data_IF_309665385463
#
_entry.id   IF_309665385463
#
_cell.length_a   1.000
_cell.length_b   1.000
_cell.length_c   1.000
_cell.angle_alpha   90.00
_cell.angle_beta   90.00
_cell.angle_gamma   90.00
#
_symmetry.space_group_name_H-M   'P 1'
#
loop_
_entity.id
_entity.type
_entity.pdbx_description
1 polymer ?
#
# COMPACT_ATOMS: atom_id res chain seq x y z
N UNK A 1 11.58 14.89 -8.56
CA UNK A 1 10.93 13.68 -7.47
C UNK A 1 10.16 13.26 -6.77
N UNK A 2 10.07 14.07 -5.86
CA UNK A 2 8.77 13.90 -5.08
C UNK A 2 7.94 14.03 -5.69
N UNK A 3 7.50 15.44 -6.59
CA UNK A 3 6.56 15.49 -7.53
C UNK A 3 5.83 14.10 -8.34
N UNK A 4 6.80 13.30 -9.23
CA UNK A 4 6.86 12.44 -10.06
C UNK A 4 6.51 11.18 -8.56
N UNK A 5 6.93 11.00 -7.61
CA UNK A 5 6.60 9.74 -7.11
C UNK A 5 5.03 10.24 -6.21
N UNK A 6 4.22 11.71 -6.48
CA UNK A 6 3.34 11.88 -5.91
C UNK A 6 2.15 11.66 -6.87
N UNK A 7 2.45 11.94 -8.26
CA UNK A 7 1.85 11.64 -9.63
C UNK A 7 1.50 9.96 -10.00
N UNK A 8 2.54 9.52 -9.98
CA UNK A 8 2.86 8.26 -10.03
C UNK A 8 2.15 6.84 -9.12
N UNK A 9 1.63 7.55 -8.12
CA UNK A 9 1.21 7.27 -6.72
C UNK A 9 -0.33 7.87 -6.91
N UNK A 10 -0.66 8.96 -7.15
CA UNK A 10 -1.96 9.15 -7.63
C UNK A 10 -2.75 8.17 -8.45
N UNK A 11 -1.95 7.53 -9.90
CA UNK A 11 -2.40 6.87 -10.70
C UNK A 11 -2.31 5.82 -10.16
N UNK A 12 -1.29 5.22 -9.68
CA UNK A 12 -1.24 3.56 -9.47
C UNK A 12 -2.37 2.95 -7.90
N UNK A 13 -2.28 3.63 -7.38
CA UNK A 13 -2.89 3.81 -5.96
C UNK A 13 -4.35 3.35 -6.18
N UNK A 14 -5.23 4.00 -7.57
CA UNK A 14 -6.45 3.02 -7.47
C UNK A 14 -6.27 1.88 -7.89
N UNK A 15 -5.74 1.46 -8.70
CA UNK A 15 -5.22 -0.25 -9.36
C UNK A 15 -5.20 -1.01 -7.70
N UNK A 16 -5.01 -0.47 -6.65
CA UNK A 16 -5.08 -1.54 -5.45
C UNK A 16 -6.52 -2.03 -5.03
N UNK A 17 -7.31 -1.21 -5.38
CA UNK A 17 -8.81 -1.62 -5.44
C UNK A 17 -9.40 -2.89 -6.12
N UNK A 18 -8.91 -3.39 -7.84
CA UNK A 18 -9.33 -4.72 -8.15
C UNK A 18 -7.96 -5.79 -7.36
N UNK A 19 -6.88 -4.94 -6.83
CA UNK A 19 -5.81 -6.36 -7.01
C UNK A 19 -6.39 -6.67 -5.63
N UNK A 20 -6.33 -5.85 -4.54
CA UNK A 20 -7.13 -6.27 -3.32
C UNK A 20 -7.94 -7.35 -3.25
N UNK A 21 -9.26 -6.96 -4.09
CA UNK A 21 -10.65 -7.72 -4.25
C UNK A 21 -10.53 -9.07 -5.04
N UNK A 22 -9.19 -9.19 -6.34
CA UNK A 22 -8.60 -9.92 -6.59
C UNK A 22 -7.82 -11.24 -5.41
N UNK A 23 -7.00 -10.41 -4.69
CA UNK A 23 -6.31 -11.36 -3.63
C UNK A 23 -7.22 -11.80 -2.61
N UNK A 24 -8.47 -11.15 -1.87
CA UNK A 24 -9.69 -11.51 -1.17
C UNK A 24 -10.78 -12.78 -1.58
N UNK A 25 -10.15 -12.95 -3.21
CA UNK A 25 -11.22 -14.38 -3.78
C UNK A 25 -10.14 -15.40 -3.69
N UNK A 26 -9.02 -15.26 -4.02
CA UNK A 26 -7.74 -16.33 -4.11
C UNK A 26 -7.27 -16.90 -2.47
N UNK A 27 -7.77 -15.86 -1.55
CA UNK A 27 -7.16 -16.52 -0.56
C UNK A 27 -8.59 -17.35 0.67
N UNK A 28 -9.46 -17.48 -0.30
CA UNK A 28 -11.03 -18.30 0.04
C UNK A 28 -11.43 -17.18 1.19
N UNK A 29 -11.27 -15.89 1.55
CA UNK A 29 -12.11 -15.27 2.17
C UNK A 29 -13.45 -15.47 2.46
N UNK A 30 -13.86 -15.71 3.80
CA UNK A 30 -15.19 -15.80 4.18
C UNK A 30 -15.88 -14.56 3.23
N UNK A 31 -17.71 -14.76 2.95
CA UNK A 31 -18.16 -13.47 2.51
C UNK A 31 -17.97 -11.91 3.14
N UNK A 32 -18.45 -11.99 4.53
CA UNK A 32 -17.88 -10.93 5.61
C UNK A 32 -16.38 -10.31 5.40
N UNK A 33 -15.37 -10.94 5.50
CA UNK A 33 -14.15 -10.75 5.48
C UNK A 33 -14.07 -9.95 3.99
N UNK A 34 -14.35 -10.71 2.88
CA UNK A 34 -14.21 -10.58 1.73
C UNK A 34 -14.53 -8.76 1.15
N UNK A 35 -16.25 -8.52 2.19
CA UNK A 35 -16.16 -6.63 1.96
C UNK A 35 -16.08 -6.27 2.77
N UNK A 36 -14.99 -6.60 4.09
CA UNK A 36 -14.40 -5.85 4.68
C UNK A 36 -13.13 -5.68 3.85
N UNK A 37 -12.63 -6.68 3.32
CA UNK A 37 -11.24 -6.28 2.42
C UNK A 37 -11.64 -5.82 1.43
N UNK A 38 -12.47 -5.63 0.63
CA UNK A 38 -13.05 -5.10 -0.44
C UNK A 38 -13.29 -3.40 -0.24
N UNK A 39 -14.05 -2.98 0.84
CA UNK A 39 -14.12 -1.70 1.31
C UNK A 39 -13.06 -0.75 1.91
N UNK A 40 -11.90 -1.85 2.87
CA UNK A 40 -10.74 -1.22 3.30
C UNK A 40 -9.71 -0.95 1.98
N UNK A 41 -10.13 -1.77 0.94
CA UNK A 41 -9.03 -1.44 -0.33
C UNK A 41 -9.70 -0.51 -1.03
N UNK A 42 -10.92 -0.76 -0.87
CA UNK A 42 -11.44 0.98 -1.68
C UNK A 42 -10.95 2.38 -0.87
N UNK A 43 -11.08 2.04 0.37
CA UNK A 43 -10.95 3.33 1.24
C UNK A 43 -9.10 3.41 1.12
N UNK A 44 -8.60 2.92 1.29
CA UNK A 44 -7.04 3.04 1.05
C UNK A 44 -6.74 3.53 -0.36
N UNK A 45 -7.56 2.83 -1.35
CA UNK A 45 -7.18 3.55 -2.78
C UNK A 45 -7.66 4.92 -2.85
N UNK A 46 -8.77 5.11 -2.58
CA UNK A 46 -9.20 6.74 -2.34
C UNK A 46 -8.17 7.83 -1.89
N UNK A 47 -8.72 7.25 -0.11
CA UNK A 47 -7.69 8.19 0.52
C UNK A 47 -6.03 8.60 0.06
N UNK A 48 -5.38 7.15 0.03
CA UNK A 48 -3.91 7.42 -0.40
C UNK A 48 -4.04 7.57 -1.49
N UNK A 49 -4.82 8.07 -2.70
CA UNK A 49 -4.57 8.61 -4.49
C UNK A 49 -4.53 10.22 -3.81
N UNK A 50 -5.36 10.47 -3.10
CA UNK A 50 -5.79 11.90 -2.47
C UNK A 50 -4.40 12.15 -1.90
N UNK A 51 -4.16 11.45 -1.16
CA UNK A 51 -2.98 12.12 0.01
C UNK A 51 -2.11 11.97 -1.31
N UNK A 52 -1.47 11.34 -2.09
CA UNK A 52 -0.66 11.15 -2.95
C UNK A 52 -0.15 12.65 -3.89
N UNK A 53 -1.99 13.26 -4.41
CA UNK A 53 -2.04 14.41 -4.84
C UNK A 53 -1.72 15.52 -4.15
N UNK A 54 -2.54 15.37 -2.79
CA UNK A 54 -2.27 16.61 -2.20
C UNK A 54 -0.64 17.20 -2.03
N UNK A 55 0.04 15.77 -1.20
CA UNK A 55 1.99 15.84 -0.74
C UNK A 55 2.43 16.58 -2.13
N UNK A 56 1.89 15.79 -3.66
CA UNK A 56 2.52 16.79 -4.82
C UNK A 56 2.06 17.91 -4.85
N UNK A 57 0.75 18.59 -4.75
CA UNK A 57 0.46 19.78 -4.25
C UNK A 57 1.09 20.82 -3.58
N UNK A 58 1.37 20.04 -2.01
CA UNK A 58 1.97 21.40 -0.85
C UNK A 58 3.89 20.90 -1.70
N UNK A 59 4.36 20.36 -2.22
CA UNK A 59 5.64 20.48 -2.65
C UNK A 59 6.15 21.62 -3.84
N UNK A 60 4.86 21.19 -4.47
CA UNK A 60 5.12 22.15 -5.71
C UNK A 60 4.88 23.61 -5.47
N UNK A 61 3.81 24.04 -4.44
CA UNK A 61 3.42 25.02 -3.91
C UNK A 61 4.32 25.86 -3.21
N UNK A 62 5.25 24.95 -2.05
CA UNK A 62 6.33 25.15 -1.45
C UNK A 62 7.30 25.86 -2.40
N UNK A 63 8.08 24.99 -3.26
CA UNK A 63 9.05 25.34 -4.05
C UNK A 63 8.69 26.27 -5.31
N UNK A 64 7.55 26.82 -5.77
CA UNK A 64 6.83 27.99 -6.29
C UNK A 64 7.12 29.09 -5.41
N UNK A 65 7.20 28.91 -3.89
CA UNK A 65 7.47 29.61 -3.14
C UNK A 65 8.94 30.30 -2.82
N UNK A 66 9.97 29.16 -3.09
CA UNK A 66 11.31 29.44 -2.75
C UNK A 66 11.39 29.04 -1.38
N UNK A 67 10.42 27.78 -1.27
CA UNK A 67 10.67 27.58 0.19
C UNK A 67 10.92 26.13 0.30
N UNK A 68 11.35 25.69 1.26
CA UNK A 68 11.92 23.91 1.84
C UNK A 68 10.42 23.39 1.70
N UNK A 69 10.04 22.30 0.79
CA UNK A 69 9.07 21.12 1.15
C UNK A 69 9.24 20.96 2.53
N UNK A 70 8.00 21.02 3.42
CA UNK A 70 7.69 20.44 4.78
C UNK A 70 8.40 18.73 4.23
N UNK A 71 8.78 17.80 5.19
CA UNK A 71 8.81 16.46 5.06
C UNK A 71 6.91 15.87 5.67
N UNK A 72 7.23 15.39 4.47
CA UNK A 72 5.40 14.74 4.95
C UNK A 72 5.61 13.81 6.23
N UNK A 73 6.47 13.60 6.42
CA UNK A 73 6.58 12.54 8.07
C UNK A 73 6.08 13.99 8.83
N UNK A 74 6.50 15.27 9.21
CA UNK A 74 5.58 16.12 9.59
C UNK A 74 4.32 16.72 9.68
N UNK A 75 4.02 16.71 8.41
CA UNK A 75 3.08 17.32 7.69
C UNK A 75 1.81 16.01 8.14
N UNK A 76 2.20 15.08 8.25
CA UNK A 76 1.47 13.77 9.13
C UNK A 76 1.21 13.67 10.59
N UNK A 77 2.49 14.19 11.02
CA UNK A 77 2.45 14.59 12.41
C UNK A 77 1.44 15.60 13.48
N UNK A 78 1.13 16.52 11.88
CA UNK A 78 -0.03 17.69 12.43
C UNK A 78 -1.25 17.51 12.21
N UNK A 79 -1.68 16.89 13.65
CA UNK A 79 -3.04 16.48 13.96
C UNK A 79 -5.03 17.63 13.12
N UNK A 80 -3.87 18.67 13.04
CA UNK A 80 -4.95 19.96 12.18
C UNK A 80 -5.17 19.49 10.83
N UNK A 81 -4.14 18.52 10.26
CA UNK A 81 -3.72 18.67 8.98
C UNK A 81 -4.56 17.97 8.54
N UNK A 82 -5.58 17.83 6.85
CA UNK A 82 -6.43 17.29 6.38
C UNK A 82 -5.72 15.47 5.91
N UNK A 83 -3.91 16.06 5.80
CA UNK A 83 -3.41 14.64 5.21
C UNK A 83 -3.12 13.47 6.85
N UNK A 84 -3.51 14.03 8.06
CA UNK A 84 -3.39 13.38 9.15
C UNK A 84 -4.88 11.56 9.35
N UNK A 85 -5.69 12.65 8.77
CA UNK A 85 -6.96 11.89 9.10
C UNK A 85 -6.79 11.15 8.07
N UNK A 86 -6.72 11.66 6.51
CA UNK A 86 -6.56 10.39 5.40
C UNK A 86 -5.55 9.96 5.68
N UNK A 87 -4.89 9.68 6.16
CA UNK A 87 -3.12 8.66 6.80
C UNK A 87 -4.13 7.70 7.71
N UNK A 88 -5.08 7.90 8.63
CA UNK A 88 -5.65 7.49 10.00
C UNK A 88 -6.20 6.41 9.35
N UNK A 89 -7.33 6.75 8.18
CA UNK A 89 -8.24 5.92 7.20
C UNK A 89 -7.59 5.13 6.69
N UNK A 90 -6.61 5.19 6.17
CA UNK A 90 -5.81 4.69 5.34
C UNK A 90 -5.10 3.78 5.85
N UNK A 91 -4.56 3.91 6.94
CA UNK A 91 -3.68 2.93 8.01
C UNK A 91 -5.09 1.68 8.76
N UNK A 92 -5.81 2.26 9.06
CA UNK A 92 -7.49 1.48 9.56
C UNK A 92 -7.93 0.72 8.34
N UNK A 93 -7.41 1.23 6.86
CA UNK A 93 -7.74 -0.19 5.69
C UNK A 93 -6.62 -0.80 5.62
N UNK A 94 -5.78 -0.55 5.69
CA UNK A 94 -4.54 -1.80 5.89
C UNK A 94 -4.45 -2.52 7.11
N UNK A 95 -4.71 -2.28 8.22
CA UNK A 95 -5.18 -2.87 9.34
C UNK A 95 -5.86 -4.15 9.01
N UNK A 96 -7.04 -3.85 8.66
CA UNK A 96 -8.32 -4.63 8.37
C UNK A 96 -7.92 -5.51 7.68
N UNK A 97 -7.33 -5.20 6.55
CA UNK A 97 -7.41 -6.36 5.01
C UNK A 97 -5.55 -7.25 5.55
N UNK A 98 -4.83 -6.94 6.40
CA UNK A 98 -3.96 -7.12 7.17
C UNK A 98 -4.64 -8.46 8.11
N UNK A 99 -5.19 -8.27 8.93
CA UNK A 99 -6.50 -9.04 9.93
C UNK A 99 -7.10 -9.86 9.30
N UNK A 100 -7.98 -9.99 7.98
CA UNK A 100 -8.33 -11.25 6.97
C UNK A 100 -7.00 -11.68 6.71
N UNK A 101 -6.04 -11.63 5.36
CA UNK A 101 -5.23 -12.25 5.54
C UNK A 101 -4.56 -13.22 6.57
N UNK A 102 -4.50 -12.44 7.47
CA UNK A 102 -3.64 -13.68 8.24
C UNK A 102 -4.70 -14.66 9.11
N UNK A 103 -6.07 -13.91 9.26
CA UNK A 103 -7.12 -15.38 9.69
C UNK A 103 -7.79 -15.89 8.43
N UNK A 104 -6.69 -15.54 7.75
CA UNK A 104 -7.45 -17.17 6.16
C UNK A 104 -5.63 -17.85 6.32
N UNK A 105 -6.11 -18.05 7.65
CA UNK A 105 -4.61 -19.57 8.13
C UNK A 105 -4.18 -20.56 7.20
N UNK A 106 -2.87 -21.20 6.80
CA UNK A 106 -2.62 -21.94 6.24
C UNK A 106 -3.08 -23.55 6.44
N UNK A 107 -3.76 -23.85 5.86
CA UNK A 107 -4.08 -24.82 5.02
C UNK A 107 -4.52 -25.10 3.93
N UNK A 108 -3.86 -25.56 3.34
CA UNK A 108 -3.53 -26.44 2.06
C UNK A 108 -3.45 -25.19 0.89
N UNK A 109 -2.95 -24.12 1.41
CA UNK A 109 -2.66 -22.92 0.06
C UNK A 109 -1.41 -23.07 -0.55
N UNK A 110 -1.53 -22.43 -1.92
CA UNK A 110 0.09 -23.04 -2.75
C UNK A 110 1.25 -22.04 -1.76
N UNK A 111 1.95 -22.30 -2.52
CA UNK A 111 3.22 -21.28 -1.50
C UNK A 111 3.34 -20.20 -2.23
N UNK A 112 3.19 -19.56 -3.32
CA UNK A 112 3.08 -18.20 -3.74
C UNK A 112 1.92 -17.46 -2.72
N UNK A 113 0.67 -17.81 -2.50
CA UNK A 113 -0.44 -17.72 -1.29
C UNK A 113 0.10 -17.32 -0.02
N UNK A 114 0.56 -18.30 0.57
CA UNK A 114 1.59 -18.11 1.66
C UNK A 114 2.82 -16.67 1.81
N UNK A 115 3.89 -16.72 0.72
CA UNK A 115 4.51 -15.55 0.56
C UNK A 115 3.73 -14.44 0.72
N UNK A 116 2.25 -14.46 -0.02
CA UNK A 116 2.01 -13.12 -0.38
C UNK A 116 1.05 -12.71 0.83
N UNK A 117 0.82 -13.94 1.50
CA UNK A 117 0.66 -13.43 3.17
C UNK A 117 1.70 -13.10 3.60
N UNK A 118 2.71 -13.23 4.12
CA UNK A 118 3.95 -13.15 4.70
C UNK A 118 4.47 -11.90 4.10
N UNK A 119 4.70 -11.55 3.08
CA UNK A 119 4.90 -10.27 2.14
C UNK A 119 3.48 -9.45 2.12
N UNK A 120 2.79 -9.11 2.68
CA UNK A 120 1.47 -8.11 2.69
C UNK A 120 2.56 -6.76 2.52
N UNK A 121 1.77 -5.92 1.96
CA UNK A 121 2.50 -4.73 1.61
C UNK A 121 2.70 -4.09 2.82
N UNK A 122 2.20 -3.88 4.15
CA UNK A 122 2.40 -3.46 5.18
C UNK A 122 4.35 -3.87 5.62
N UNK A 123 4.34 -5.39 5.81
CA UNK A 123 5.74 -6.17 6.03
C UNK A 123 6.12 -5.42 5.22
N UNK A 124 5.95 -5.56 3.47
CA UNK A 124 7.07 -5.31 2.39
C UNK A 124 7.77 -3.62 2.90
N UNK A 125 6.46 -2.89 3.20
CA UNK A 125 6.94 -1.35 3.12
C UNK A 125 8.09 -1.35 4.34
N UNK A 126 7.62 -1.80 5.89
CA UNK A 126 8.81 -1.94 6.86
C UNK A 126 10.16 -2.34 6.37
N UNK A 127 9.97 -3.45 5.66
CA UNK A 127 11.36 -4.07 5.39
C UNK A 127 11.68 -2.84 4.50
N UNK A 128 11.59 -2.67 3.42
CA UNK A 128 11.98 -1.75 2.53
C UNK A 128 12.50 -0.57 3.32
N UNK A 129 11.89 -0.04 3.80
CA UNK A 129 12.34 1.16 4.24
C UNK A 129 13.45 1.34 5.34
N UNK A 130 13.10 -0.23 6.48
CA UNK A 130 14.35 -0.55 7.23
C UNK A 130 15.69 -0.70 6.43
N UNK A 131 15.54 -1.01 4.95
CA UNK A 131 16.74 -1.74 4.32
C UNK A 131 16.85 -0.34 3.41
N UNK A 132 16.21 0.50 3.14
CA UNK A 132 16.90 1.95 2.22
C UNK A 132 17.68 2.74 3.63
N UNK A 133 17.71 2.41 4.67
CA UNK A 133 18.55 3.21 5.47
C UNK A 133 20.02 3.04 5.40
N UNK A 134 20.21 2.07 4.95
CA UNK A 134 21.88 2.26 4.25
C UNK A 134 22.50 2.88 3.44
N UNK A 135 21.55 3.38 2.48
CA UNK A 135 22.74 5.07 2.21
C UNK A 135 21.78 5.87 1.90
N UNK A 136 22.50 7.09 2.13
CA UNK A 136 21.61 8.18 1.51
C UNK A 136 20.68 8.89 -0.34
N UNK A 137 21.24 7.38 -1.18
CA UNK A 137 20.60 7.02 -2.07
C UNK A 137 19.61 6.11 -1.79
N UNK A 138 19.62 5.39 -1.48
CA UNK A 138 18.42 4.56 -1.17
C UNK A 138 17.11 4.91 0.05
N UNK A 139 17.50 5.95 0.59
CA UNK A 139 17.38 6.89 1.43
C UNK A 139 15.86 7.54 0.59
N UNK A 140 17.02 8.49 -0.24
CA UNK A 140 15.97 9.52 -1.47
C UNK A 140 15.21 8.48 -2.17
N UNK A 141 15.51 7.25 -2.50
CA UNK A 141 14.75 6.76 -3.71
C UNK A 141 13.61 5.56 -3.13
N UNK A 142 14.43 4.77 -2.36
CA UNK A 142 13.43 3.66 -1.85
C UNK A 142 12.41 4.08 -0.86
N UNK A 143 13.04 4.60 0.40
CA UNK A 143 12.00 4.81 1.26
C UNK A 143 10.97 5.77 0.89
N UNK A 144 10.78 6.62 -0.36
CA UNK A 144 9.85 7.05 -0.33
C UNK A 144 8.90 6.71 -1.43
N UNK A 145 9.45 5.51 -2.07
CA UNK A 145 8.80 4.66 -2.72
C UNK A 145 8.31 3.04 -2.40
N UNK A 146 8.65 2.77 -1.19
CA UNK A 146 8.55 1.84 -0.25
C UNK A 146 7.20 1.30 -0.41
N UNK A 147 5.76 1.74 0.00
CA UNK A 147 5.08 1.30 -0.38
C UNK A 147 4.55 0.79 -1.49
N UNK A 148 4.55 1.84 -2.12
CA UNK A 148 4.12 0.82 -3.41
C UNK A 148 5.25 0.02 -4.61
N UNK A 149 6.78 0.09 -3.89
CA UNK A 149 6.92 -1.12 -3.95
C UNK A 149 6.15 -2.85 -3.71
N UNK A 150 5.90 -2.54 -2.59
CA UNK A 150 5.39 -3.07 -1.86
C UNK A 150 3.83 -3.82 -2.34
N UNK A 151 3.21 -3.02 -2.68
CA UNK A 151 2.07 -3.38 -3.74
C UNK A 151 2.59 -4.25 -4.99
N UNK A 152 3.65 -3.36 -5.50
CA UNK A 152 3.54 -4.06 -6.87
C UNK A 152 4.09 -5.76 -6.40
N UNK A 153 4.92 -6.07 -5.89
CA UNK A 153 5.54 -7.30 -4.97
C UNK A 153 4.21 -8.08 -4.77
N UNK A 154 3.51 -7.56 -3.82
CA UNK A 154 2.65 -8.61 -3.41
C UNK A 154 0.95 -8.70 -4.80
N UNK A 155 1.03 -7.58 -5.42
CA UNK A 155 -0.12 -8.34 -6.35
C UNK A 155 1.09 -9.24 -7.50
N UNK A 156 1.66 -8.85 -7.59
CA UNK A 156 2.74 -9.58 -8.70
C UNK A 156 2.83 -11.38 -8.15
N UNK A 157 3.13 -11.17 -6.75
CA UNK A 157 2.84 -12.78 -5.97
C UNK A 157 1.99 -13.18 -5.98
N UNK A 158 0.50 -12.27 -6.04
CA UNK A 158 -0.92 -13.12 -6.23
C UNK A 158 -1.43 -13.50 -7.51
N UNK A 159 -0.82 -12.55 -8.63
CA UNK A 159 -0.97 -13.11 -9.70
C UNK A 159 -0.21 -14.33 -10.32
N UNK A 160 1.36 -14.05 -10.06
CA UNK A 160 1.73 -15.76 -9.96
C UNK A 160 0.99 -17.01 -9.45
N UNK A 161 0.36 -16.58 -8.09
CA UNK A 161 -0.07 -18.05 -7.37
C UNK A 161 -1.63 -18.04 -8.11
N UNK A 162 -2.38 -16.98 -8.45
CA UNK A 162 -3.55 -17.23 -9.42
C UNK A 162 -3.32 -18.26 -10.90
N UNK A 163 -1.87 -18.27 -11.42
CA UNK A 163 -1.73 -18.78 -12.55
C UNK A 163 -1.60 -20.13 -12.29
N UNK A 164 -1.33 -20.66 -11.31
CA UNK A 164 -1.24 -22.07 -10.80
C UNK A 164 -2.65 -22.87 -10.53
N UNK A 165 -3.93 -22.42 -11.39
CA UNK A 165 -5.18 -23.33 -11.32
C UNK A 165 -4.61 -24.62 -9.91
N UNK A 166 -5.03 -24.58 -8.72
CA UNK A 166 -5.17 -25.94 -7.84
C UNK A 166 -6.02 -26.57 -9.29
N UNK A 167 -5.14 -27.83 -9.32
CA UNK A 167 -5.67 -28.98 -9.79
C UNK A 167 -7.03 -29.08 -8.91
N UNK A 168 -8.17 -29.22 -9.65
CA UNK A 168 -9.52 -29.19 -8.24
C UNK A 168 -9.27 -31.09 -8.45
N UNK A 169 -8.63 -31.60 -7.37
CA UNK A 169 -9.10 -32.64 -7.09
C UNK A 169 -10.13 -33.04 -6.11
#
# INVERSE_FOLDING_TARGET
MLALGGVLGAVAIPLYYPGYRAAASLLGLSPACRRLCTLGAALVATFGAITHVLTAVDIQAARAAGLDARPPAEAFADFSSPLFLMALVAAAGAVIAVVCFVAARFRSQPNAIKLAVLFNPIVSTVILSAGATVSEWTMAYIAPSAPNLAHVVFFALLARAAEFPAKRG
#
